data_IF_967363710926
#
_entry.id   IF_967363710926
#
_cell.length_a   1.000
_cell.length_b   1.000
_cell.length_c   1.000
_cell.angle_alpha   90.00
_cell.angle_beta   90.00
_cell.angle_gamma   90.00
#
_symmetry.space_group_name_H-M   'P 1'
#
loop_
_entity.id
_entity.type
_entity.pdbx_description
1 polymer ?
#
# COMPACT_ATOMS: atom_id res chain seq x y z
N UNK A 1 -36.53 -5.29 -39.96
CA UNK A 1 -36.00 -6.12 -38.82
C UNK A 1 -35.97 -4.97 -37.52
N UNK A 2 -36.44 -5.50 -36.85
CA UNK A 2 -36.72 -4.85 -35.49
C UNK A 2 -35.47 -5.36 -34.71
N UNK A 3 -34.67 -3.82 -34.35
CA UNK A 3 -32.86 -4.23 -33.24
C UNK A 3 -34.25 -4.30 -32.17
N UNK A 4 -34.48 -5.22 -31.50
CA UNK A 4 -35.07 -5.33 -29.95
C UNK A 4 -33.40 -4.75 -29.55
N UNK A 5 -33.55 -3.78 -28.72
CA UNK A 5 -32.53 -3.50 -27.30
C UNK A 5 -33.29 -3.53 -26.26
N UNK A 6 -32.13 -4.43 -25.53
CA UNK A 6 -32.78 -4.19 -24.00
C UNK A 6 -31.74 -3.28 -22.94
N UNK A 7 -31.72 -3.06 -21.85
CA UNK A 7 -31.22 -2.40 -21.13
C UNK A 7 -29.44 -3.38 -20.81
N UNK A 8 -28.73 -2.76 -20.52
CA UNK A 8 -27.24 -3.13 -20.09
C UNK A 8 -27.69 -3.99 -18.68
N UNK A 9 -26.97 -4.94 -18.70
CA UNK A 9 -27.88 -6.07 -17.18
C UNK A 9 -26.84 -5.72 -15.73
N UNK A 10 -25.86 -4.89 -16.49
CA UNK A 10 -25.18 -4.08 -15.15
C UNK A 10 -24.63 -2.66 -14.72
N UNK A 11 -25.03 -1.81 -16.37
CA UNK A 11 -25.26 -0.30 -15.52
C UNK A 11 -27.03 0.06 -15.50
N UNK A 12 -28.00 -0.16 -16.00
CA UNK A 12 -29.39 -0.47 -16.84
C UNK A 12 -29.03 1.09 -16.96
N UNK A 13 -27.96 2.06 -17.72
CA UNK A 13 -28.20 3.53 -18.10
C UNK A 13 -27.99 3.51 -19.71
N UNK A 14 -27.46 2.54 -20.19
CA UNK A 14 -27.64 2.36 -22.07
C UNK A 14 -28.23 1.19 -22.45
N UNK A 15 -28.82 1.03 -23.60
CA UNK A 15 -29.54 0.08 -24.57
C UNK A 15 -28.12 -0.84 -25.17
N UNK A 16 -28.52 -2.04 -24.99
CA UNK A 16 -27.54 -2.61 -25.65
C UNK A 16 -28.22 -3.77 -26.99
N UNK A 17 -28.03 -3.79 -28.24
CA UNK A 17 -28.45 -4.68 -29.11
C UNK A 17 -28.22 -6.34 -28.93
N UNK A 18 -28.68 -7.42 -29.24
CA UNK A 18 -28.53 -8.42 -29.44
C UNK A 18 -27.35 -8.94 -30.26
N UNK A 19 -26.05 -9.55 -30.40
CA UNK A 19 -26.67 -10.71 -28.71
C UNK A 19 -25.70 -10.01 -27.41
N UNK A 20 -25.43 -8.73 -28.13
CA UNK A 20 -24.73 -8.45 -26.12
C UNK A 20 -25.94 -8.14 -25.05
N UNK A 21 -25.18 -8.73 -23.81
CA UNK A 21 -25.91 -8.45 -23.02
C UNK A 21 -25.47 -6.77 -21.61
N UNK A 22 -24.21 -6.75 -22.42
CA UNK A 22 -23.53 -5.66 -21.39
C UNK A 22 -22.85 -4.84 -22.90
N UNK A 23 -23.17 -3.62 -22.25
CA UNK A 23 -22.91 -1.84 -23.11
C UNK A 23 -20.82 -2.09 -23.49
N UNK A 24 -20.48 -1.21 -23.96
CA UNK A 24 -19.01 -1.17 -24.42
C UNK A 24 -18.23 -0.89 -23.06
N UNK A 25 -18.60 0.24 -22.65
CA UNK A 25 -18.11 0.34 -21.30
C UNK A 25 -18.03 -0.77 -20.23
N UNK A 26 -18.98 -1.66 -19.49
CA UNK A 26 -19.36 -2.54 -18.81
C UNK A 26 -18.23 -3.80 -18.77
N UNK A 27 -18.68 -3.71 -20.72
CA UNK A 27 -17.44 -5.22 -21.17
C UNK A 27 -16.19 -4.60 -20.83
N UNK A 28 -15.69 -3.89 -20.83
CA UNK A 28 -14.09 -2.68 -20.84
C UNK A 28 -13.89 -3.41 -19.47
N UNK A 29 -14.77 -3.03 -18.69
CA UNK A 29 -14.85 -3.08 -17.15
C UNK A 29 -14.60 -4.63 -16.58
N UNK A 30 -15.63 -5.65 -17.61
CA UNK A 30 -15.41 -7.02 -17.19
C UNK A 30 -13.50 -7.48 -17.45
N UNK A 31 -13.26 -7.03 -18.12
CA UNK A 31 -11.91 -7.45 -19.26
C UNK A 31 -10.73 -7.03 -18.25
N UNK A 32 -11.11 -5.69 -17.55
CA UNK A 32 -10.20 -5.28 -16.72
C UNK A 32 -10.06 -5.77 -15.31
N UNK A 33 -11.18 -6.34 -15.10
CA UNK A 33 -11.62 -7.29 -13.83
C UNK A 33 -11.00 -8.48 -13.28
N UNK A 34 -11.07 -9.15 -14.68
CA UNK A 34 -11.23 -11.00 -15.07
C UNK A 34 -9.03 -10.74 -15.06
N UNK A 35 -8.53 -9.80 -15.61
CA UNK A 35 -7.42 -9.65 -15.82
C UNK A 35 -6.77 -8.98 -14.02
N UNK A 36 -7.26 -8.41 -13.46
CA UNK A 36 -6.97 -8.10 -11.98
C UNK A 36 -7.09 -9.21 -10.96
N UNK A 37 -8.09 -10.15 -11.21
CA UNK A 37 -8.59 -11.22 -11.06
C UNK A 37 -7.56 -12.35 -10.57
N UNK A 38 -6.80 -12.49 -12.87
CA UNK A 38 -5.58 -13.81 -12.41
C UNK A 38 -4.43 -13.18 -11.87
N UNK A 39 -4.42 -11.82 -11.63
CA UNK A 39 -3.12 -11.43 -10.83
C UNK A 39 -3.60 -11.74 -9.12
N UNK A 40 -4.39 -11.25 -8.32
CA UNK A 40 -5.01 -11.31 -7.30
C UNK A 40 -5.02 -13.07 -6.84
N UNK A 41 -5.87 -13.85 -7.88
CA UNK A 41 -5.29 -15.21 -7.62
C UNK A 41 -4.60 -16.13 -7.23
N UNK A 42 -2.73 -15.21 -8.40
CA UNK A 42 -1.66 -16.27 -8.16
C UNK A 42 -1.23 -15.66 -7.04
N UNK A 43 -1.06 -13.92 -6.39
CA UNK A 43 -0.42 -14.02 -5.14
C UNK A 43 -1.44 -14.60 -4.02
N UNK A 44 -3.04 -14.47 -3.88
CA UNK A 44 -3.62 -15.62 -2.66
C UNK A 44 -3.09 -17.03 -3.08
N UNK A 45 -2.62 -17.61 -4.01
CA UNK A 45 -2.44 -19.05 -4.19
C UNK A 45 -0.57 -18.65 -3.38
N UNK A 46 -0.07 -17.88 -3.21
CA UNK A 46 1.40 -18.10 -2.35
C UNK A 46 1.05 -17.76 -1.53
N UNK A 47 0.45 -16.92 -0.96
CA UNK A 47 -0.61 -16.89 0.56
C UNK A 47 -0.79 -18.41 1.23
N UNK A 48 -1.66 -19.03 0.35
CA UNK A 48 -2.06 -20.58 0.29
C UNK A 48 -0.81 -20.92 1.25
N UNK A 49 0.40 -21.28 0.35
CA UNK A 49 1.30 -22.10 0.61
C UNK A 49 2.30 -21.24 1.85
N UNK A 50 1.95 -19.87 2.59
CA UNK A 50 2.90 -19.57 3.18
C UNK A 50 4.25 -19.00 2.56
N UNK A 51 4.19 -19.15 1.07
CA UNK A 51 5.68 -18.24 0.44
C UNK A 51 5.10 -17.11 0.12
N UNK A 52 4.37 -16.50 0.58
CA UNK A 52 3.59 -15.19 0.63
C UNK A 52 3.34 -14.20 2.25
N UNK A 53 3.73 -13.91 3.18
CA UNK A 53 3.74 -13.56 3.99
C UNK A 53 3.41 -11.93 3.70
N UNK A 54 2.14 -11.60 4.32
CA UNK A 54 1.70 -9.84 4.56
C UNK A 54 2.32 -9.43 5.61
N UNK A 55 2.45 -10.19 6.94
CA UNK A 55 2.83 -9.25 8.00
C UNK A 55 4.10 -9.01 7.89
N UNK A 56 4.45 -8.08 9.10
CA UNK A 56 5.80 -7.33 8.68
C UNK A 56 6.58 -8.75 9.41
N UNK A 57 7.73 -8.58 9.25
CA UNK A 57 9.03 -9.58 9.55
C UNK A 57 8.82 -9.03 11.10
N UNK A 58 8.78 -9.88 11.75
CA UNK A 58 8.66 -9.84 13.24
C UNK A 58 7.10 -9.27 13.98
N UNK A 59 6.13 -9.56 13.19
CA UNK A 59 4.73 -9.41 13.69
C UNK A 59 3.76 -10.95 14.01
N UNK A 60 4.60 -12.06 13.61
CA UNK A 60 4.15 -13.20 14.05
C UNK A 60 4.55 -13.27 15.45
N UNK A 61 3.50 -13.19 16.61
CA UNK A 61 3.49 -13.53 17.92
C UNK A 61 4.45 -14.88 18.18
N UNK A 62 5.12 -15.04 19.30
CA UNK A 62 5.82 -15.92 19.86
C UNK A 62 4.82 -17.36 19.47
N UNK A 63 4.94 -18.47 19.00
CA UNK A 63 3.39 -19.22 19.35
C UNK A 63 3.48 -19.85 20.91
N UNK A 64 2.15 -19.61 21.64
CA UNK A 64 2.08 -19.95 22.40
C UNK A 64 1.87 -20.91 21.91
N UNK A 65 2.21 -22.07 22.83
CA UNK A 65 2.49 -23.57 22.61
C UNK A 65 0.72 -24.50 22.22
N UNK A 66 0.99 -25.52 21.27
CA UNK A 66 -0.18 -25.92 21.02
C UNK A 66 0.18 -26.23 19.62
N UNK A 67 0.33 -27.32 19.09
CA UNK A 67 0.79 -27.54 18.02
C UNK A 67 1.53 -26.76 16.86
N UNK A 68 2.17 -27.79 15.87
CA UNK A 68 2.27 -27.00 15.08
C UNK A 68 1.84 -26.20 13.74
N UNK A 69 1.10 -24.99 13.27
CA UNK A 69 0.71 -24.58 12.65
C UNK A 69 0.75 -25.17 11.24
N UNK A 70 -0.67 -25.31 10.71
CA UNK A 70 -0.89 -26.26 9.26
C UNK A 70 -0.04 -25.21 8.24
N UNK A 71 0.70 -26.70 7.46
CA UNK A 71 1.64 -26.56 6.70
C UNK A 71 0.78 -25.48 5.14
N UNK A 72 -0.50 -24.86 5.11
CA UNK A 72 -0.58 -24.19 4.40
C UNK A 72 -1.87 -23.39 5.21
N UNK A 73 -1.88 -21.98 4.61
CA UNK A 73 -3.05 -20.96 5.33
C UNK A 73 -4.14 -21.66 4.33
N UNK A 74 -5.29 -22.41 5.00
CA UNK A 74 -6.28 -23.41 5.51
C UNK A 74 -7.51 -22.09 4.49
N UNK A 75 -7.42 -20.55 5.32
CA UNK A 75 -8.82 -19.50 5.02
C UNK A 75 -8.51 -19.56 3.31
N UNK A 76 -7.12 -19.17 3.29
CA UNK A 76 -6.26 -18.59 1.48
C UNK A 76 -6.83 -20.23 0.71
N UNK A 77 -6.60 -21.19 1.08
CA UNK A 77 -7.11 -21.95 0.30
C UNK A 77 -8.45 -22.00 -0.16
N UNK A 78 -9.02 -22.14 0.86
CA UNK A 78 -10.73 -22.45 0.66
C UNK A 78 -11.51 -21.54 0.19
N UNK A 79 -10.69 -20.32 0.09
CA UNK A 79 -10.76 -18.99 -0.97
C UNK A 79 -10.52 -19.36 -2.47
N UNK A 80 -9.45 -19.61 -2.59
CA UNK A 80 -9.13 -20.36 -3.64
C UNK A 80 -10.35 -20.80 -4.67
N UNK A 81 -10.53 -22.04 -4.04
CA UNK A 81 -11.53 -23.19 -4.51
C UNK A 81 -13.00 -22.63 -4.36
N UNK A 82 -13.59 -21.68 -3.84
CA UNK A 82 -14.25 -21.34 -3.78
C UNK A 82 -14.46 -20.09 -5.38
N UNK A 83 -13.53 -19.72 -5.35
CA UNK A 83 -13.77 -18.56 -6.56
C UNK A 83 -13.13 -19.90 -8.05
N UNK A 84 -12.25 -20.63 -7.71
CA UNK A 84 -12.52 -21.81 -8.79
C UNK A 84 -13.66 -22.17 -9.10
N UNK A 85 -14.32 -22.71 -8.39
CA UNK A 85 -16.01 -23.13 -8.50
C UNK A 85 -16.94 -22.08 -9.18
N UNK A 86 -16.93 -20.81 -8.81
CA UNK A 86 -17.45 -19.97 -9.49
C UNK A 86 -16.97 -19.22 -10.45
N UNK A 87 -16.14 -19.48 -11.38
CA UNK A 87 -15.40 -19.24 -12.52
C UNK A 87 -15.55 -20.44 -13.18
N UNK A 88 -15.73 -21.84 -12.63
CA UNK A 88 -16.06 -22.84 -13.64
C UNK A 88 -17.77 -22.39 -14.15
N UNK A 89 -18.60 -22.39 -12.77
CA UNK A 89 -19.80 -22.05 -12.96
C UNK A 89 -19.99 -20.91 -13.72
N UNK A 90 -19.80 -19.50 -13.79
CA UNK A 90 -19.55 -18.74 -14.39
C UNK A 90 -19.10 -19.19 -16.39
N UNK A 91 -18.22 -20.01 -16.54
CA UNK A 91 -17.55 -20.23 -17.86
C UNK A 91 -18.41 -21.81 -18.31
N UNK A 92 -19.23 -22.32 -17.49
CA UNK A 92 -20.34 -23.35 -18.01
C UNK A 92 -21.62 -22.73 -18.76
N UNK A 93 -21.88 -21.33 -18.54
CA UNK A 93 -22.93 -21.00 -19.07
C UNK A 93 -22.49 -20.21 -20.89
N UNK A 94 -21.00 -20.23 -20.78
CA UNK A 94 -21.13 -20.36 -22.10
C UNK A 94 -20.65 -21.53 -22.76
N UNK A 95 -21.34 -22.46 -22.62
CA UNK A 95 -21.18 -23.79 -23.21
C UNK A 95 -19.85 -24.32 -23.21
N UNK A 96 -19.30 -24.43 -22.03
CA UNK A 96 -17.62 -25.02 -21.95
C UNK A 96 -18.26 -25.73 -20.50
N UNK A 97 -18.60 -27.15 -20.37
CA UNK A 97 -18.98 -28.05 -19.98
C UNK A 97 -17.30 -28.58 -18.67
N UNK A 98 -16.17 -28.42 -19.48
CA UNK A 98 -14.95 -28.68 -18.78
C UNK A 98 -15.14 -28.06 -17.47
N UNK A 99 -14.21 -29.01 -16.06
CA UNK A 99 -13.88 -27.87 -15.14
C UNK A 99 -12.26 -27.67 -15.14
N UNK A 100 -11.90 -26.99 -15.99
CA UNK A 100 -10.22 -27.10 -15.86
C UNK A 100 -10.13 -26.09 -14.90
N UNK A 101 -8.97 -26.06 -14.36
CA UNK A 101 -7.91 -25.51 -13.24
C UNK A 101 -8.66 -23.76 -13.58
N UNK A 102 -8.70 -23.14 -12.33
CA UNK A 102 -9.12 -21.30 -13.04
C UNK A 102 -7.81 -20.65 -13.43
N UNK A 103 -6.27 -21.41 -13.55
CA UNK A 103 -5.47 -21.05 -14.69
C UNK A 103 -6.11 -20.89 -15.99
N UNK A 104 -6.31 -21.93 -16.74
CA UNK A 104 -6.37 -22.17 -17.90
C UNK A 104 -7.83 -21.40 -18.25
N UNK A 105 -8.81 -20.96 -17.39
CA UNK A 105 -9.88 -20.41 -17.05
C UNK A 105 -9.17 -18.85 -17.10
N UNK A 106 -8.56 -17.97 -16.80
CA UNK A 106 -8.34 -16.96 -16.54
C UNK A 106 -7.54 -16.07 -17.85
N UNK A 107 -6.32 -17.76 -18.12
CA UNK A 107 -5.47 -17.67 -19.49
C UNK A 107 -6.33 -17.57 -20.39
N UNK A 108 -7.19 -18.05 -20.33
CA UNK A 108 -8.46 -18.02 -22.08
C UNK A 108 -9.67 -16.61 -21.73
N UNK A 109 -9.44 -16.43 -21.10
CA UNK A 109 -10.66 -15.22 -20.35
C UNK A 109 -10.63 -14.22 -21.76
N UNK A 110 -9.31 -13.52 -22.30
CA UNK A 110 -9.48 -12.73 -23.33
C UNK A 110 -9.94 -13.14 -24.66
N UNK A 111 -9.68 -14.42 -24.52
CA UNK A 111 -10.51 -15.21 -26.08
C UNK A 111 -11.86 -15.60 -26.09
N UNK A 112 -12.52 -16.10 -24.58
CA UNK A 112 -13.49 -16.28 -24.53
C UNK A 112 -14.77 -14.61 -24.44
N UNK A 113 -13.44 -13.92 -23.56
CA UNK A 113 -14.47 -12.35 -23.25
C UNK A 113 -16.02 -12.34 -24.39
N UNK A 114 -16.13 -12.06 -25.52
CA UNK A 114 -17.20 -11.92 -26.33
C UNK A 114 -18.30 -13.24 -25.74
N UNK A 115 -18.18 -13.99 -25.96
CA UNK A 115 -19.06 -15.03 -25.13
C UNK A 115 -19.63 -14.80 -23.52
N UNK A 116 -18.61 -14.69 -22.72
CA UNK A 116 -18.89 -14.44 -21.69
C UNK A 116 -19.94 -12.79 -21.49
N UNK A 117 -19.59 -11.96 -22.65
CA UNK A 117 -19.95 -10.99 -22.75
C UNK A 117 -21.47 -10.84 -23.20
N UNK A 118 -21.76 -12.08 -23.68
CA UNK A 118 -23.25 -12.37 -24.67
C UNK A 118 -23.87 -13.56 -23.24
N UNK A 119 -22.98 -13.85 -22.25
CA UNK A 119 -23.78 -14.86 -21.66
C UNK A 119 -25.21 -14.27 -21.21
N UNK A 120 -26.04 -15.02 -21.03
CA UNK A 120 -27.60 -14.68 -19.99
C UNK A 120 -27.68 -13.70 -18.81
N UNK A 121 -26.20 -14.04 -17.76
CA UNK A 121 -26.26 -13.86 -16.50
C UNK A 121 -25.00 -12.75 -16.67
N UNK A 122 -24.67 -12.28 -17.63
CA UNK A 122 -22.98 -11.53 -17.89
C UNK A 122 -23.07 -10.47 -16.57
N UNK A 123 -24.47 -9.88 -16.47
CA UNK A 123 -24.03 -8.49 -15.36
C UNK A 123 -24.24 -9.23 -14.08
N UNK A 124 -24.76 -10.15 -13.37
CA UNK A 124 -24.37 -10.76 -11.95
C UNK A 124 -22.94 -10.95 -12.16
N UNK A 125 -22.40 -12.10 -13.22
CA UNK A 125 -20.72 -12.91 -12.91
C UNK A 125 -20.16 -11.10 -12.92
N UNK A 126 -20.36 -10.14 -13.60
CA UNK A 126 -19.12 -8.61 -13.63
C UNK A 126 -19.67 -8.63 -12.38
N UNK A 127 -21.04 -8.29 -11.63
CA UNK A 127 -20.56 -7.92 -10.14
C UNK A 127 -20.34 -9.05 -8.75
N UNK A 128 -20.55 -10.32 -9.14
CA UNK A 128 -19.66 -11.22 -8.36
C UNK A 128 -18.35 -10.89 -9.06
N UNK A 129 -17.46 -11.01 -10.00
CA UNK A 129 -16.32 -10.61 -9.82
C UNK A 129 -15.64 -9.53 -8.87
N UNK A 130 -16.10 -8.45 -9.45
CA UNK A 130 -15.53 -7.59 -9.07
C UNK A 130 -15.87 -7.30 -7.46
N UNK A 131 -17.16 -7.92 -6.62
CA UNK A 131 -16.94 -8.46 -5.15
C UNK A 131 -15.71 -9.40 -4.86
N UNK A 132 -15.95 -10.53 -5.76
CA UNK A 132 -14.38 -11.35 -5.30
C UNK A 132 -13.13 -10.60 -5.35
N UNK A 133 -12.63 -9.41 -6.78
CA UNK A 133 -11.61 -9.31 -6.34
C UNK A 133 -11.44 -7.80 -4.84
N UNK A 134 -12.83 -7.47 -4.39
CA UNK A 134 -12.69 -6.83 -3.32
C UNK A 134 -12.28 -7.63 -2.02
N UNK A 135 -12.87 -9.06 -2.02
CA UNK A 135 -12.76 -9.56 -0.72
C UNK A 135 -11.20 -10.37 -0.65
N UNK A 136 -10.68 -10.90 -1.95
CA UNK A 136 -9.24 -10.98 -2.47
C UNK A 136 -8.70 -9.85 -1.48
N UNK A 137 -8.98 -8.72 -2.03
CA UNK A 137 -7.99 -7.63 -2.20
C UNK A 137 -6.98 -7.10 -0.77
N UNK A 138 -7.92 -7.26 0.81
CA UNK A 138 -7.38 -7.48 2.04
C UNK A 138 -6.10 -8.47 2.12
N UNK A 139 -6.23 -9.55 1.53
CA UNK A 139 -5.30 -10.93 1.44
C UNK A 139 -3.95 -10.89 0.50
N UNK A 140 -4.07 -9.78 -0.63
CA UNK A 140 -3.11 -9.67 -1.27
C UNK A 140 -2.67 -8.42 -1.61
N UNK A 141 -3.14 -7.38 -1.19
CA UNK A 141 -3.23 -6.32 -1.39
C UNK A 141 -2.04 -4.92 -0.67
N UNK A 142 -0.59 -5.30 -1.08
CA UNK A 142 0.97 -4.95 0.18
C UNK A 142 0.41 -3.21 0.54
N UNK A 143 -0.80 -2.24 0.24
CA UNK A 143 -1.06 -1.26 0.74
C UNK A 143 -0.67 -0.83 2.25
N UNK A 144 0.34 -0.24 2.70
CA UNK A 144 0.32 -0.42 3.97
C UNK A 144 -0.55 1.12 3.94
N UNK A 145 -1.70 1.52 4.91
CA UNK A 145 -2.23 2.40 4.88
C UNK A 145 -1.67 3.75 5.35
N UNK A 146 -0.04 3.47 5.98
CA UNK A 146 0.92 4.58 6.32
C UNK A 146 2.17 4.25 5.53
N UNK A 147 1.79 5.00 4.20
CA UNK A 147 3.56 4.70 3.49
C UNK A 147 3.83 6.44 4.17
N UNK A 148 5.53 5.88 5.01
CA UNK A 148 5.83 7.28 5.43
C UNK A 148 6.37 7.95 4.36
N UNK A 149 7.23 9.25 4.10
CA UNK A 149 7.80 9.78 3.96
C UNK A 149 9.40 9.69 4.08
N UNK A 150 10.49 8.96 3.29
CA UNK A 150 11.77 8.81 3.80
C UNK A 150 12.54 9.08 3.36
N UNK A 151 12.74 9.80 1.88
CA UNK A 151 13.74 10.76 1.68
C UNK A 151 13.25 11.02 0.25
N UNK A 152 14.41 11.76 -0.60
CA UNK A 152 14.07 11.73 -2.15
C UNK A 152 14.65 11.13 -2.59
N UNK A 153 14.94 10.52 -4.20
CA UNK A 153 15.17 10.12 -5.18
C UNK A 153 16.89 11.04 -5.30
N UNK A 154 17.78 9.77 -5.38
CA UNK A 154 19.32 10.93 -5.91
C UNK A 154 18.69 11.46 -7.14
N UNK A 155 18.50 10.52 -7.94
CA UNK A 155 18.45 10.65 -9.58
C UNK A 155 17.26 11.47 -9.87
N UNK A 156 16.16 11.62 -9.62
CA UNK A 156 14.97 12.29 -9.91
C UNK A 156 14.08 13.53 -9.01
N UNK A 157 14.75 13.53 -7.75
CA UNK A 157 14.42 14.21 -6.92
C UNK A 157 13.17 14.18 -6.40
N UNK A 158 12.12 13.42 -6.75
CA UNK A 158 11.15 12.82 -6.51
C UNK A 158 11.17 12.43 -4.44
N UNK A 159 10.23 12.88 -3.88
CA UNK A 159 9.57 11.77 -2.41
C UNK A 159 9.66 10.53 -2.69
N UNK A 160 9.95 10.07 -2.01
CA UNK A 160 9.96 8.60 -2.12
C UNK A 160 9.15 8.32 -0.54
N UNK A 161 7.84 7.41 -0.59
CA UNK A 161 7.53 6.80 0.12
C UNK A 161 7.60 5.28 0.59
N UNK A 162 7.65 4.82 1.93
CA UNK A 162 8.13 3.55 1.82
C UNK A 162 7.46 3.14 3.19
N UNK A 163 7.36 1.80 3.05
CA UNK A 163 6.54 1.11 4.30
C UNK A 163 7.39 1.20 5.56
N UNK A 164 6.89 0.66 6.96
CA UNK A 164 7.69 0.00 8.04
C UNK A 164 8.21 -1.57 7.39
N UNK A 165 9.49 -1.40 6.77
CA UNK A 165 10.24 -2.98 6.63
C UNK A 165 10.18 -3.12 4.96
N UNK A 166 10.07 -2.22 4.56
CA UNK A 166 10.37 -2.96 2.92
C UNK A 166 12.24 -2.20 2.52
N UNK A 167 12.87 -2.80 2.34
CA UNK A 167 14.02 -2.68 1.79
C UNK A 167 14.62 -2.04 0.61
N UNK A 168 13.65 -2.54 -0.55
CA UNK A 168 14.57 -2.33 -1.72
C UNK A 168 12.83 -1.75 -2.73
N UNK A 169 13.19 -0.26 -3.26
CA UNK A 169 11.88 0.26 -3.66
C UNK A 169 12.19 0.78 -5.31
N UNK A 170 11.89 0.71 -6.28
CA UNK A 170 12.36 0.86 -7.54
C UNK A 170 11.43 2.27 -7.43
N UNK A 171 12.50 3.33 -7.94
CA UNK A 171 11.64 4.81 -8.03
C UNK A 171 11.02 4.74 -8.83
N UNK A 172 9.93 5.81 -9.27
CA UNK A 172 9.03 5.97 -11.12
C UNK A 172 9.87 6.43 -12.26
N UNK A 173 11.60 7.07 -11.79
CA UNK A 173 12.40 6.65 -12.87
C UNK A 173 13.04 5.93 -12.82
N UNK A 174 12.85 4.62 -12.45
CA UNK A 174 13.47 3.34 -13.06
C UNK A 174 14.37 3.07 -11.78
N UNK A 175 14.91 4.04 -10.71
CA UNK A 175 16.11 3.73 -10.18
C UNK A 175 15.84 2.83 -8.89
N UNK A 176 16.60 1.46 -8.67
CA UNK A 176 16.11 0.86 -7.11
C UNK A 176 17.10 1.40 -6.19
N UNK A 177 15.94 1.51 -5.29
CA UNK A 177 16.52 2.57 -4.06
C UNK A 177 16.13 1.42 -2.71
N UNK A 178 17.73 1.39 -2.41
CA UNK A 178 18.04 1.05 -0.84
C UNK A 178 17.42 1.19 -0.22
N UNK A 179 15.72 0.82 0.72
CA UNK A 179 15.04 2.11 1.74
C UNK A 179 15.90 2.53 2.73
N UNK A 180 16.67 1.14 3.57
CA UNK A 180 17.51 1.66 4.43
C UNK A 180 18.77 2.75 4.54
N UNK A 181 19.12 2.39 3.16
CA UNK A 181 20.56 3.29 3.01
C UNK A 181 19.39 4.77 2.79
N UNK A 182 18.62 5.05 2.19
CA UNK A 182 17.92 6.27 2.09
C UNK A 182 17.75 6.93 3.49
N UNK A 183 17.04 6.05 4.13
CA UNK A 183 16.81 6.34 5.73
C UNK A 183 18.11 6.80 6.26
N UNK A 184 19.00 6.58 6.39
CA UNK A 184 20.48 6.16 6.47
C UNK A 184 20.59 7.71 6.20
N UNK A 185 21.18 7.98 5.06
CA UNK A 185 21.31 9.12 4.05
C UNK A 185 20.26 10.67 4.92
N UNK A 186 19.13 10.10 4.48
CA UNK A 186 18.39 11.19 4.92
C UNK A 186 18.52 11.28 6.47
N UNK A 187 18.77 10.77 7.44
CA UNK A 187 18.82 10.93 8.58
C UNK A 187 20.21 11.98 8.96
N UNK A 188 20.90 11.27 8.46
CA UNK A 188 22.13 11.65 8.49
C UNK A 188 22.46 13.15 7.95
N UNK A 189 21.42 13.49 6.55
CA UNK A 189 21.30 14.78 6.16
C UNK A 189 20.64 16.11 7.27
N UNK A 190 19.69 15.05 7.68
CA UNK A 190 18.85 16.04 8.99
C UNK A 190 19.91 16.48 9.94
N UNK A 191 20.36 15.42 10.41
CA UNK A 191 21.66 15.19 11.77
C UNK A 191 22.66 16.21 11.42
N UNK A 192 23.18 16.23 9.87
CA UNK A 192 24.17 17.08 9.85
C UNK A 192 23.09 18.75 9.78
N UNK A 193 21.95 18.80 9.85
CA UNK A 193 21.59 20.49 9.22
C UNK A 193 21.67 20.95 11.40
N UNK A 194 23.01 21.25 11.16
CA UNK A 194 23.28 21.97 13.02
C UNK A 194 23.13 23.91 12.69
N UNK A 195 22.40 24.16 13.25
CA UNK A 195 22.09 25.54 13.66
C UNK A 195 23.00 26.67 14.42
N UNK A 196 24.30 27.33 14.54
CA UNK A 196 24.79 27.58 15.30
C UNK A 196 24.07 29.35 15.87
N UNK A 197 23.72 29.42 17.02
CA UNK A 197 22.99 30.55 17.66
C UNK A 197 23.50 30.52 19.02
N UNK A 198 23.36 31.70 19.88
CA UNK A 198 23.02 31.89 21.05
C UNK A 198 21.82 30.93 21.61
N UNK A 199 21.74 30.60 22.85
CA UNK A 199 20.25 30.07 23.28
C UNK A 199 19.36 31.36 23.40
N UNK A 200 19.67 32.83 23.33
CA UNK A 200 18.58 33.35 23.19
C UNK A 200 18.06 33.27 21.78
N UNK A 201 18.96 33.26 20.87
CA UNK A 201 18.58 33.31 19.52
C UNK A 201 17.97 32.12 19.08
N UNK A 202 17.94 30.90 19.71
CA UNK A 202 17.45 29.41 19.54
C UNK A 202 15.88 29.61 19.61
N UNK A 203 15.85 30.34 21.58
CA UNK A 203 14.69 30.44 22.11
C UNK A 203 13.46 31.48 20.42
N UNK A 204 13.99 32.34 19.94
CA UNK A 204 13.92 33.15 19.14
C UNK A 204 13.20 32.37 17.70
N UNK A 205 14.14 31.87 17.01
CA UNK A 205 13.90 30.69 16.41
C UNK A 205 12.81 30.15 16.34
N UNK A 206 12.60 28.88 17.57
CA UNK A 206 11.68 27.81 17.90
C UNK A 206 10.18 28.97 17.99
N UNK A 207 9.96 29.99 18.22
CA UNK A 207 8.98 30.84 18.29
C UNK A 207 8.48 31.43 16.29
N UNK A 208 9.31 31.45 15.78
CA UNK A 208 9.65 32.26 14.38
C UNK A 208 9.30 30.91 13.55
N UNK A 209 9.87 29.92 13.72
CA UNK A 209 9.64 28.58 12.17
C UNK A 209 8.21 27.72 12.81
N UNK A 210 8.51 27.69 14.26
CA UNK A 210 7.54 25.99 14.57
C UNK A 210 6.82 27.11 15.55
N UNK A 211 6.49 28.12 16.36
CA UNK A 211 5.42 28.94 17.16
C UNK A 211 5.35 28.46 18.20
N UNK A 212 6.88 27.46 19.03
CA UNK A 212 7.33 27.31 19.99
C UNK A 212 7.37 28.41 21.13
N UNK A 213 7.15 28.19 22.33
CA UNK A 213 7.37 29.75 23.12
C UNK A 213 8.04 29.20 23.93
N UNK A 214 9.82 28.19 24.36
CA UNK A 214 9.92 28.09 24.98
C UNK A 214 11.46 29.28 25.51
N UNK A 215 11.53 29.74 26.81
CA UNK A 215 12.27 30.87 26.91
C UNK A 215 13.92 30.04 26.94
N UNK A 216 14.87 31.00 26.91
CA UNK A 216 16.55 31.36 27.19
C UNK A 216 16.79 30.28 28.08
N UNK A 217 16.13 30.69 29.21
CA UNK A 217 16.33 29.74 30.56
C UNK A 217 16.20 28.16 30.28
N UNK A 218 15.20 27.65 29.88
CA UNK A 218 14.45 26.12 29.68
C UNK A 218 15.32 25.14 28.84
N UNK A 219 16.18 25.93 27.47
CA UNK A 219 17.44 25.94 26.70
C UNK A 219 18.31 25.73 27.64
N UNK A 220 18.83 26.73 28.14
CA UNK A 220 20.14 26.78 29.13
C UNK A 220 20.20 25.19 30.10
N UNK A 221 19.28 25.37 30.51
CA UNK A 221 18.65 24.05 31.49
C UNK A 221 18.49 22.63 30.59
N UNK A 222 18.72 22.63 29.78
CA UNK A 222 18.55 21.82 28.88
C UNK A 222 20.01 20.96 28.45
N UNK A 223 20.67 21.90 27.87
CA UNK A 223 22.01 21.86 27.87
C UNK A 223 22.89 21.34 28.94
N UNK A 224 22.72 22.04 30.22
CA UNK A 224 23.28 21.75 31.93
C UNK A 224 22.77 20.27 32.18
N UNK A 225 21.08 19.76 31.30
CA UNK A 225 21.21 18.43 32.29
C UNK A 225 21.58 17.49 31.37
N UNK A 226 22.27 17.38 29.80
CA UNK A 226 22.97 16.82 29.15
C UNK A 226 21.72 16.40 27.82
N UNK A 227 20.52 17.25 27.91
CA UNK A 227 19.56 16.93 27.09
C UNK A 227 19.63 16.83 25.47
N UNK A 228 21.24 18.11 25.33
CA UNK A 228 21.02 18.29 24.60
C UNK A 228 22.61 17.49 23.96
N UNK A 229 23.25 16.04 23.65
CA UNK A 229 24.05 15.87 23.73
C UNK A 229 24.98 15.85 22.31
N UNK A 230 23.89 16.10 21.03
CA UNK A 230 24.65 16.83 19.82
C UNK A 230 24.97 18.40 19.99
N UNK A 231 24.80 18.90 20.63
CA UNK A 231 24.77 20.38 21.26
C UNK A 231 26.31 20.74 22.07
N UNK A 232 27.19 21.30 21.19
CA UNK A 232 28.83 22.08 21.53
C UNK A 232 28.77 23.23 21.83
N UNK A 233 28.92 23.75 22.80
CA UNK A 233 29.46 25.08 23.01
C UNK A 233 30.90 25.38 21.66
N UNK A 234 30.67 26.84 21.26
CA UNK A 234 31.18 27.06 20.31
C UNK A 234 31.76 28.78 21.11
N UNK A 235 33.06 29.17 20.65
CA UNK A 235 33.31 30.35 21.21
C UNK A 235 32.22 31.88 21.27
N UNK A 236 32.45 32.88 22.33
CA UNK A 236 31.53 33.85 22.11
C UNK A 236 30.22 33.27 22.95
N UNK A 237 29.58 32.43 23.54
CA UNK A 237 28.36 31.70 24.02
C UNK A 237 27.49 31.66 22.91
N UNK A 238 28.11 31.54 21.51
CA UNK A 238 27.31 30.18 20.38
C UNK A 238 27.45 28.87 20.89
N UNK A 239 26.34 28.33 20.50
CA UNK A 239 26.09 26.82 20.76
C UNK A 239 26.44 26.36 19.23
N UNK A 240 26.00 25.26 18.47
CA UNK A 240 25.77 24.77 17.72
C UNK A 240 24.86 23.44 17.95
N UNK A 241 23.87 23.78 17.57
CA UNK A 241 22.52 23.02 17.96
C UNK A 241 22.18 22.03 17.07
N UNK A 242 21.98 20.22 16.81
CA UNK A 242 20.46 19.51 16.45
C UNK A 242 19.09 20.01 16.22
N UNK A 243 19.04 21.14 15.10
CA UNK A 243 17.96 21.11 14.96
C UNK A 243 16.54 20.05 15.84
N UNK A 244 17.30 18.92 15.22
CA UNK A 244 16.23 17.53 15.30
C UNK A 244 15.92 17.59 17.21
N UNK A 245 16.99 17.56 17.76
CA UNK A 245 17.12 17.46 19.48
C UNK A 245 16.33 18.74 19.67
N UNK A 246 16.57 20.21 19.30
CA UNK A 246 16.08 20.51 19.98
C UNK A 246 14.44 21.19 20.07
N UNK A 247 14.37 20.68 18.74
CA UNK A 247 12.52 20.68 18.37
C UNK A 247 12.00 19.52 18.92
N UNK A 248 12.39 18.58 19.13
CA UNK A 248 12.09 17.40 19.92
C UNK A 248 11.74 17.95 21.09
N UNK A 249 12.46 18.43 21.77
CA UNK A 249 12.60 18.88 23.20
C UNK A 249 11.42 20.07 23.29
N UNK A 250 11.48 20.94 22.38
CA UNK A 250 10.37 21.84 22.65
C UNK A 250 9.01 21.05 22.57
N UNK A 251 8.99 20.41 21.47
CA UNK A 251 7.95 19.47 21.01
C UNK A 251 7.14 18.56 22.70
N UNK A 252 8.08 17.91 23.37
CA UNK A 252 7.95 17.52 24.98
C UNK A 252 7.36 18.71 25.73
N UNK A 253 8.35 19.78 25.84
CA UNK A 253 8.20 20.53 27.12
C UNK A 253 6.53 21.20 26.06
N UNK A 254 6.11 21.70 24.75
CA UNK A 254 5.06 22.79 25.03
C UNK A 254 4.21 21.61 25.13
N UNK A 255 3.34 20.14 24.71
CA UNK A 255 3.29 18.91 25.62
C UNK A 255 2.80 18.85 26.64
N UNK A 256 3.74 19.51 27.81
CA UNK A 256 3.46 19.46 28.69
C UNK A 256 2.79 20.68 29.85
N UNK A 257 2.60 21.95 28.93
CA UNK A 257 2.09 22.79 29.90
C UNK A 257 0.70 22.52 29.29
#
# INVERSE_FOLDING_TARGET
MFITTEPCQYCGSRQVEAPWTLCRDCRRVYAKTLHRLRRDMMLLQQVSRHAYKLGEPGAGGKPQGGAAPAPINLHAQDMLDQIEDGLQDMWNETGVESRPRWQTLLRDSPRRLPDLCRASRSGHWLTWLIHTCERIEPLVDRRPRTRRIIGVCPECKREIQAAKGESLLPCKCGNPINVAELRERSQAKAEAMHLTKTPAGMSQWLKDNYGYEVSRKVIIMWIRRGKLPSSKPIEGGYYEFSIREIVSMAMAYSSRQ
#
